data_IF_324803086166
#
_entry.id   IF_324803086166
#
_cell.length_a   1.000
_cell.length_b   1.000
_cell.length_c   1.000
_cell.angle_alpha   90.00
_cell.angle_beta   90.00
_cell.angle_gamma   90.00
#
_symmetry.space_group_name_H-M   'P 1'
#
loop_
_entity.id
_entity.type
_entity.pdbx_description
1 polymer ?
#
# COMPACT_ATOMS: atom_id res chain seq x y z
N UNK A 1 -26.43 1.36 12.21
CA UNK A 1 -25.81 1.76 11.86
C UNK A 1 -25.00 1.53 10.56
N UNK A 2 -24.28 1.86 9.80
CA UNK A 2 -23.50 1.27 8.87
C UNK A 2 -22.08 1.04 9.77
N UNK A 3 -21.19 0.29 9.32
CA UNK A 3 -20.38 0.59 9.49
C UNK A 3 -19.07 1.87 9.58
N UNK A 4 -18.36 2.60 9.81
CA UNK A 4 -17.43 3.16 9.77
C UNK A 4 -16.81 3.06 8.21
N UNK A 5 -16.33 3.66 6.96
CA UNK A 5 -15.76 3.05 6.10
C UNK A 5 -14.26 2.64 6.39
N UNK A 6 -13.36 2.34 5.87
CA UNK A 6 -12.12 2.14 6.27
C UNK A 6 -10.99 3.36 5.23
N UNK A 7 -10.12 3.95 5.37
CA UNK A 7 -9.06 4.95 4.75
C UNK A 7 -8.21 4.28 4.34
N UNK A 8 -7.67 4.09 2.43
CA UNK A 8 -6.65 3.84 2.06
C UNK A 8 -5.73 4.97 1.19
N UNK A 9 -4.58 4.69 1.54
CA UNK A 9 -4.18 6.32 1.53
C UNK A 9 -2.80 5.83 1.25
N UNK A 10 -1.49 6.68 0.48
CA UNK A 10 -0.39 6.50 -0.10
C UNK A 10 0.12 6.17 -1.40
N UNK A 11 0.96 5.25 -1.24
CA UNK A 11 1.26 4.54 -2.94
C UNK A 11 0.03 3.87 -3.40
N UNK A 12 -1.35 3.80 -3.77
CA UNK A 12 -2.33 3.64 -4.09
C UNK A 12 -3.37 4.46 -5.26
N UNK A 13 -3.72 4.31 -6.55
CA UNK A 13 -4.01 4.73 -7.47
C UNK A 13 -5.26 5.55 -6.86
N UNK A 14 -5.82 5.16 -5.85
CA UNK A 14 -7.40 6.08 -5.52
C UNK A 14 -7.05 5.65 -4.13
N UNK A 15 -6.78 7.50 -3.18
CA UNK A 15 -6.51 7.24 -2.20
C UNK A 15 -8.04 7.94 -1.33
N UNK A 16 -8.30 7.23 -0.37
CA UNK A 16 -9.59 7.77 0.39
C UNK A 16 -10.47 6.94 1.11
N UNK A 17 -11.82 7.18 1.29
CA UNK A 17 -12.77 6.27 2.37
C UNK A 17 -12.88 4.83 1.17
N UNK A 18 -12.75 3.83 1.68
CA UNK A 18 -13.34 2.50 0.63
C UNK A 18 -14.36 1.79 1.95
N UNK A 19 -15.83 2.12 1.53
CA UNK A 19 -16.57 1.25 2.51
C UNK A 19 -16.61 -0.51 2.66
N UNK A 20 -16.72 -0.25 4.09
CA UNK A 20 -16.75 -1.38 4.58
C UNK A 20 -17.75 -2.34 5.04
N UNK A 21 -17.70 -3.32 4.46
CA UNK A 21 -18.40 -4.28 3.27
C UNK A 21 -19.59 -5.20 4.92
N UNK A 22 -21.02 -5.11 4.80
CA UNK A 22 -21.61 -5.57 5.95
C UNK A 22 -21.77 -6.97 5.67
N UNK A 23 -21.43 -7.82 6.70
CA UNK A 23 -21.79 -9.56 6.32
C UNK A 23 -20.15 -9.94 5.73
N UNK A 24 -19.45 -9.61 5.31
CA UNK A 24 -18.46 -9.98 4.73
C UNK A 24 -16.96 -9.30 5.13
N UNK A 25 -15.69 -10.40 5.01
CA UNK A 25 -14.50 -10.12 5.58
C UNK A 25 -13.93 -9.35 4.38
N UNK A 26 -13.00 -8.26 4.70
CA UNK A 26 -12.31 -7.47 4.02
C UNK A 26 -11.08 -7.44 5.05
N UNK A 27 -9.94 -7.47 3.74
CA UNK A 27 -8.46 -7.97 4.12
C UNK A 27 -7.58 -6.71 3.54
N UNK A 28 -6.51 -6.28 3.92
CA UNK A 28 -5.58 -5.84 3.35
C UNK A 28 -5.55 -5.84 1.96
N UNK A 29 -4.94 -6.46 1.41
CA UNK A 29 -4.96 -7.01 -0.36
C UNK A 29 -6.58 -6.48 -0.77
N UNK A 30 -7.63 -6.67 -0.26
CA UNK A 30 -8.82 -6.32 -0.94
C UNK A 30 -8.93 -4.86 -0.90
N UNK A 31 -8.67 -4.36 0.26
CA UNK A 31 -8.40 -2.61 0.24
C UNK A 31 -7.40 -2.06 -0.85
N UNK A 32 -6.30 -2.69 -0.90
CA UNK A 32 -5.76 -2.25 -1.60
C UNK A 32 -6.08 -2.56 -3.47
N UNK A 33 -6.80 -3.35 -3.53
CA UNK A 33 -7.50 -3.57 -5.18
C UNK A 33 -9.01 -2.84 -5.52
N UNK A 34 -9.16 -2.86 -4.08
CA UNK A 34 -10.36 -1.58 -4.17
C UNK A 34 -9.77 -0.17 -4.57
N UNK A 35 -8.55 -0.01 -4.01
CA UNK A 35 -8.44 1.02 -4.14
C UNK A 35 -7.19 1.45 -5.26
N UNK A 36 -7.47 0.55 -6.27
CA UNK A 36 -6.74 0.44 -7.71
C UNK A 36 -5.74 -0.02 -7.72
N UNK A 37 -5.19 -0.58 -6.78
CA UNK A 37 -4.02 -0.96 -6.96
C UNK A 37 -2.53 -0.24 -6.14
N UNK A 38 -1.35 -0.51 -6.35
CA UNK A 38 -0.32 -0.02 -6.26
C UNK A 38 0.21 0.87 -7.44
N UNK A 39 0.60 2.22 -7.18
CA UNK A 39 1.20 3.17 -7.82
C UNK A 39 2.35 2.83 -8.12
N UNK A 40 2.75 2.20 -7.22
CA UNK A 40 4.43 1.53 -7.19
C UNK A 40 4.58 -0.25 -7.16
N UNK A 41 4.87 -0.81 -7.79
CA UNK A 41 5.07 -2.58 -7.64
C UNK A 41 6.43 -2.59 -6.30
N UNK A 42 7.04 -2.04 -6.21
CA UNK A 42 8.25 -2.04 -5.48
C UNK A 42 7.57 -1.31 -3.80
N UNK A 43 6.66 -0.96 -3.44
CA UNK A 43 6.05 -0.56 -2.29
C UNK A 43 5.86 -2.00 -1.58
N UNK A 44 6.35 -2.65 -0.32
CA UNK A 44 6.06 -2.87 0.45
C UNK A 44 5.79 -3.19 1.65
N UNK A 45 5.52 -2.12 2.44
CA UNK A 45 5.50 -1.79 3.52
C UNK A 45 3.89 -1.68 3.60
N UNK A 46 2.80 -1.82 4.65
CA UNK A 46 1.32 -1.56 4.60
C UNK A 46 1.35 -1.31 5.94
N UNK A 47 1.09 0.08 6.50
CA UNK A 47 0.74 0.17 8.17
C UNK A 47 -1.05 0.39 8.09
N UNK A 48 -1.56 -1.05 8.88
CA UNK A 48 -2.72 -0.84 9.66
C UNK A 48 -2.69 -0.02 10.91
N UNK A 49 -3.80 1.05 11.17
CA UNK A 49 -3.63 1.77 11.89
C UNK A 49 -4.82 1.71 12.60
N UNK A 50 -5.18 1.42 14.23
CA UNK A 50 -6.41 0.96 14.25
C UNK A 50 -6.88 1.76 15.54
N UNK A 51 -7.84 2.00 15.53
CA UNK A 51 -7.76 2.92 17.13
C UNK A 51 -8.41 1.93 18.10
N UNK A 52 -7.85 2.28 19.45
CA UNK A 52 -8.33 0.81 20.48
C UNK A 52 -9.22 2.01 21.37
N UNK A 53 -10.30 0.91 21.24
CA UNK A 53 -11.20 1.69 22.70
C UNK A 53 -10.62 1.54 23.96
N UNK A 54 -10.70 3.11 24.10
CA UNK A 54 -10.01 3.44 25.99
C UNK A 54 -8.60 3.51 25.91
N UNK A 55 -8.09 3.77 24.49
CA UNK A 55 -6.74 4.46 24.52
C UNK A 55 -6.64 5.67 23.57
N UNK A 56 -5.57 6.46 23.53
CA UNK A 56 -5.00 7.95 22.84
C UNK A 56 -4.66 7.31 21.56
N UNK A 57 -4.01 6.14 21.80
CA UNK A 57 -2.84 6.11 21.10
C UNK A 57 -3.38 4.73 19.99
N UNK A 58 -3.44 5.23 18.82
CA UNK A 58 -3.84 3.86 18.08
C UNK A 58 -2.82 2.32 18.10
N UNK A 59 -3.40 1.51 17.27
CA UNK A 59 -2.50 0.17 17.56
C UNK A 59 -2.11 0.26 16.09
N UNK A 60 -0.92 0.12 15.76
CA UNK A 60 -0.01 0.37 14.42
C UNK A 60 0.74 -1.16 13.90
N UNK A 61 -0.32 -1.71 12.99
CA UNK A 61 0.03 -3.05 12.55
C UNK A 61 0.71 -2.94 11.46
N UNK A 62 1.96 -3.57 11.05
CA UNK A 62 2.77 -3.43 9.79
C UNK A 62 2.53 -4.91 9.36
N UNK A 63 1.72 -4.65 8.05
CA UNK A 63 1.66 -5.82 6.45
C UNK A 63 3.36 -5.75 5.59
N UNK A 64 3.81 -6.79 5.28
CA UNK A 64 4.47 -7.32 4.23
C UNK A 64 3.73 -7.24 2.52
N UNK A 65 3.57 -6.43 1.77
CA UNK A 65 2.04 -6.65 0.94
C UNK A 65 2.77 -7.96 0.19
N UNK A 66 4.31 -8.24 -0.10
CA UNK A 66 4.45 -9.27 -1.16
C UNK A 66 4.51 -10.71 0.01
N UNK A 67 4.43 -10.64 1.44
CA UNK A 67 4.34 -11.74 2.42
C UNK A 67 2.61 -12.00 2.04
N UNK A 68 1.75 -10.78 2.26
CA UNK A 68 0.56 -11.09 2.32
C UNK A 68 -0.15 -11.71 0.94
N UNK A 69 0.86 -11.74 -0.05
CA UNK A 69 0.21 -12.85 -1.63
C UNK A 69 0.31 -13.89 -1.66
N UNK A 70 1.47 -14.08 -0.63
CA UNK A 70 2.41 -15.69 -0.44
C UNK A 70 1.56 -16.30 0.44
N UNK A 71 1.41 -15.71 1.81
CA UNK A 71 0.86 -15.96 3.22
C UNK A 71 -0.41 -15.61 3.34
N UNK A 72 -1.77 -16.66 3.57
CA UNK A 72 -2.81 -15.94 3.47
C UNK A 72 -3.23 -15.24 5.07
N UNK A 73 -2.48 -16.08 6.36
CA UNK A 73 -2.16 -15.91 7.35
C UNK A 73 -1.74 -14.31 7.69
N UNK A 74 -0.66 -13.24 6.97
CA UNK A 74 -0.33 -12.52 6.53
C UNK A 74 -1.31 -11.04 6.10
N UNK A 75 -2.37 -11.73 5.26
CA UNK A 75 -3.14 -10.81 4.52
C UNK A 75 -4.25 -10.78 5.32
N UNK A 76 -3.92 -9.30 6.94
CA UNK A 76 -4.76 -9.56 8.07
C UNK A 76 -6.19 -8.98 7.89
N UNK A 77 -7.06 -9.47 8.74
CA UNK A 77 -8.36 -8.71 8.72
C UNK A 77 -8.87 -7.30 8.75
N UNK A 78 -9.40 -6.38 8.16
CA UNK A 78 -9.46 -5.22 8.42
C UNK A 78 -10.29 -4.99 9.33
N UNK A 79 -10.73 -3.93 10.13
CA UNK A 79 -11.84 -3.67 11.15
C UNK A 79 -12.39 -2.48 10.50
N UNK A 80 -13.56 -2.15 10.78
CA UNK A 80 -13.92 -0.61 10.57
C UNK A 80 -13.59 0.78 10.92
N UNK A 81 -13.36 1.32 9.86
CA UNK A 81 -12.62 2.89 10.83
C UNK A 81 -10.60 2.51 10.21
N UNK A 82 -10.31 1.43 10.45
CA UNK A 82 -8.91 0.97 9.54
C UNK A 82 -8.16 2.24 9.03
N UNK A 83 -6.82 2.92 9.18
CA UNK A 83 -6.50 3.35 8.06
C UNK A 83 -5.37 2.46 7.31
N UNK A 84 -5.44 2.28 6.33
CA UNK A 84 -4.64 1.89 5.58
C UNK A 84 -3.28 2.76 4.48
N UNK A 85 -2.17 2.65 5.33
CA UNK A 85 -1.34 3.50 4.57
C UNK A 85 -0.34 2.30 4.05
N UNK A 86 0.01 2.92 2.63
CA UNK A 86 1.06 2.28 1.33
C UNK A 86 1.88 2.98 1.53
N UNK A 87 3.33 3.14 2.12
CA UNK A 87 4.44 3.97 2.40
C UNK A 87 5.45 2.55 1.35
N UNK A 88 6.68 4.00 1.02
CA UNK A 88 7.87 3.08 0.28
C UNK A 88 8.99 2.89 1.54
N UNK A 89 9.95 2.06 0.76
CA UNK A 89 10.92 1.64 1.67
C UNK A 89 11.97 2.54 1.22
N UNK A 90 13.09 2.65 2.00
CA UNK A 90 14.53 3.11 2.04
C UNK A 90 15.15 2.82 0.54
N UNK A 91 14.54 1.24 0.58
CA UNK A 91 15.58 0.36 -0.58
C UNK A 91 14.59 0.54 -1.86
N UNK A 92 13.24 0.83 -1.27
CA UNK A 92 12.22 0.65 -2.37
C UNK A 92 12.19 2.07 -3.62
N UNK A 93 13.29 3.31 -3.02
CA UNK A 93 13.25 4.71 -3.49
C UNK A 93 14.62 4.87 -3.83
N UNK A 94 15.78 3.49 -3.73
CA UNK A 94 17.09 4.23 -4.50
C UNK A 94 16.48 2.91 -5.52
N UNK A 95 16.11 2.03 -5.33
CA UNK A 95 15.61 1.10 -6.52
C UNK A 95 14.82 1.66 -7.99
N UNK A 96 13.78 3.10 -7.57
CA UNK A 96 13.10 3.90 -8.30
C UNK A 96 14.00 4.53 -9.05
N UNK A 97 14.56 5.38 -8.36
CA UNK A 97 15.89 6.46 -8.61
C UNK A 97 16.99 5.48 -10.08
N UNK A 98 16.95 4.49 -9.87
CA UNK A 98 18.05 3.60 -11.08
C UNK A 98 17.11 3.19 -12.33
N UNK A 99 15.70 3.92 -12.63
CA UNK A 99 15.39 3.79 -13.60
C UNK A 99 15.33 5.45 -14.58
N UNK A 100 15.56 5.90 -14.06
CA UNK A 100 15.44 7.45 -14.47
C UNK A 100 17.60 7.42 -15.43
N UNK A 101 18.03 6.82 -14.68
CA UNK A 101 19.96 6.62 -15.02
C UNK A 101 20.03 5.83 -16.34
N UNK A 102 19.08 4.59 -16.44
CA UNK A 102 19.07 4.25 -17.85
C UNK A 102 18.74 4.68 -19.11
N UNK A 103 17.95 5.82 -18.80
CA UNK A 103 17.46 6.73 -20.03
C UNK A 103 18.50 7.86 -20.32
N UNK A 104 19.43 8.31 -19.79
CA UNK A 104 20.62 8.95 -20.32
C UNK A 104 21.80 8.35 -21.13
N UNK A 105 21.95 7.22 -21.25
CA UNK A 105 22.97 6.76 -21.85
C UNK A 105 22.30 6.18 -22.88
N UNK A 106 21.27 6.59 -24.13
CA UNK A 106 21.31 6.66 -24.89
C UNK A 106 21.19 7.75 -26.23
N UNK A 107 21.75 8.22 -26.36
CA UNK A 107 22.27 9.98 -26.22
C UNK A 107 23.57 10.53 -27.26
N UNK A 108 24.59 9.44 -27.59
CA UNK A 108 25.34 9.86 -28.63
C UNK A 108 26.27 8.88 -29.26
N UNK A 109 25.86 8.06 -29.99
CA UNK A 109 26.91 7.15 -31.01
C UNK A 109 26.16 7.78 -32.23
N UNK A 110 27.08 9.30 -32.65
CA UNK A 110 26.95 9.08 -34.12
C UNK A 110 28.19 9.77 -34.19
N UNK A 111 28.75 8.31 -35.32
CA UNK A 111 30.29 8.41 -36.08
C UNK A 111 29.93 9.34 -37.28
N UNK A 112 31.00 10.14 -37.26
CA UNK A 112 31.05 10.18 -39.02
C UNK A 112 32.74 10.79 -39.00
N UNK A 113 33.75 10.54 -39.54
CA UNK A 113 34.87 10.96 -40.69
C UNK A 113 35.97 11.38 -39.60
#
# INVERSE_FOLDING_TARGET
SDPPPIYVTGLVYNNGPVEYPVGKTLRVLDAVSLAGGLRNQLADKIYVIRKVAGSDDPAVIQVSHQRAKHHGEENIVLAPGDVVSIEQTAATVFLDMFQIIRLSISGSTGVLF
#
